data_IF_994168213689
#
_entry.id   IF_994168213689
#
_cell.length_a   1.000
_cell.length_b   1.000
_cell.length_c   1.000
_cell.angle_alpha   90.00
_cell.angle_beta   90.00
_cell.angle_gamma   90.00
#
_symmetry.space_group_name_H-M   'P 1'
#
loop_
_entity.id
_entity.type
_entity.pdbx_description
1 polymer ?
#
# COMPACT_ATOMS: atom_id res chain seq x y z
N UNK A 1 48.08 -95.13 2.45
CA UNK A 1 49.16 -94.39 1.69
C UNK A 1 49.11 -92.86 1.73
N UNK A 2 50.13 -91.84 1.99
CA UNK A 2 50.17 -90.42 1.73
C UNK A 2 49.38 -89.38 1.91
N UNK A 3 49.33 -88.86 3.26
CA UNK A 3 49.12 -87.27 3.53
C UNK A 3 49.58 -86.21 2.70
N UNK A 4 49.21 -85.17 2.52
CA UNK A 4 49.66 -83.54 3.00
C UNK A 4 48.42 -83.16 2.46
N UNK A 5 48.70 -81.76 2.86
CA UNK A 5 47.35 -80.68 3.25
C UNK A 5 47.99 -79.21 2.53
N UNK A 6 46.58 -78.57 1.75
CA UNK A 6 46.80 -77.53 0.68
C UNK A 6 46.11 -76.55 2.22
N UNK A 7 46.74 -75.83 2.56
CA UNK A 7 45.93 -74.48 2.93
C UNK A 7 46.10 -73.47 1.74
N UNK A 8 44.34 -72.78 2.10
CA UNK A 8 43.63 -72.15 1.43
C UNK A 8 42.73 -71.00 2.16
N UNK A 9 43.72 -69.75 2.59
CA UNK A 9 42.88 -68.27 2.79
C UNK A 9 41.64 -68.23 3.27
N UNK A 10 40.98 -68.15 3.77
CA UNK A 10 39.79 -67.37 3.90
C UNK A 10 39.75 -65.45 3.47
N UNK A 11 39.33 -65.26 2.15
CA UNK A 11 39.26 -64.05 1.64
C UNK A 11 37.88 -63.66 2.51
N UNK A 12 38.15 -62.51 3.69
CA UNK A 12 37.40 -61.22 3.61
C UNK A 12 36.99 -60.65 2.96
N UNK A 13 35.60 -60.68 2.03
CA UNK A 13 35.20 -59.52 1.04
C UNK A 13 34.28 -58.28 1.91
N UNK A 14 35.24 -57.20 1.91
CA UNK A 14 34.88 -55.87 2.29
C UNK A 14 34.13 -55.64 1.21
N UNK A 15 32.71 -55.71 1.64
CA UNK A 15 31.69 -54.74 0.84
C UNK A 15 31.85 -53.34 1.10
N UNK A 16 32.89 -52.76 0.29
CA UNK A 16 32.46 -51.64 -0.03
C UNK A 16 31.17 -51.20 -0.52
N UNK A 17 30.38 -50.50 0.38
CA UNK A 17 29.15 -49.83 0.40
C UNK A 17 30.02 -48.41 -0.94
N UNK A 18 29.53 -48.39 -1.94
CA UNK A 18 30.10 -47.07 -3.04
C UNK A 18 28.37 -46.09 -2.47
N UNK A 19 28.33 -45.39 -1.35
CA UNK A 19 27.72 -44.41 -1.59
C UNK A 19 28.00 -43.43 -2.69
N UNK A 20 27.35 -43.63 -4.11
CA UNK A 20 26.96 -42.61 -5.02
C UNK A 20 26.57 -41.45 -4.75
N UNK A 21 27.46 -40.66 -4.39
CA UNK A 21 27.32 -38.89 -4.12
C UNK A 21 27.27 -38.91 -5.18
N UNK A 22 25.41 -38.86 -6.12
CA UNK A 22 25.42 -37.36 -7.19
C UNK A 22 25.83 -36.44 -6.96
N UNK A 23 26.66 -36.35 -7.92
CA UNK A 23 27.47 -34.89 -8.16
C UNK A 23 26.15 -34.11 -8.16
N UNK A 24 26.03 -32.85 -6.79
CA UNK A 24 25.05 -31.74 -6.64
C UNK A 24 25.69 -30.88 -7.91
N UNK A 25 24.21 -30.99 -8.81
CA UNK A 25 24.72 -30.19 -10.15
C UNK A 25 24.91 -28.65 -9.41
N UNK A 26 26.17 -28.41 -9.50
CA UNK A 26 26.32 -26.93 -9.36
C UNK A 26 25.34 -26.30 -10.69
N UNK A 27 24.31 -25.28 -10.08
CA UNK A 27 23.83 -24.51 -10.72
C UNK A 27 24.53 -23.79 -11.63
N UNK A 28 24.39 -23.66 -12.73
CA UNK A 28 25.53 -22.66 -13.44
C UNK A 28 24.98 -21.43 -13.09
N UNK A 29 26.05 -19.68 -13.22
CA UNK A 29 25.81 -18.83 -12.21
C UNK A 29 24.84 -17.82 -13.11
N UNK A 30 23.46 -18.05 -13.24
CA UNK A 30 22.42 -17.80 -13.98
C UNK A 30 22.26 -16.30 -13.89
N UNK A 31 21.86 -15.85 -15.35
CA UNK A 31 21.07 -14.38 -15.02
C UNK A 31 20.65 -14.13 -13.65
N UNK A 32 20.87 -12.84 -13.07
CA UNK A 32 20.34 -12.44 -12.32
C UNK A 32 19.20 -11.51 -12.48
N UNK A 33 18.46 -11.01 -12.05
CA UNK A 33 17.80 -10.41 -12.53
C UNK A 33 17.69 -8.77 -11.44
N UNK A 34 16.68 -7.88 -11.16
CA UNK A 34 16.29 -7.24 -9.87
C UNK A 34 17.60 -7.86 -8.88
N UNK A 35 18.62 -7.08 -8.57
CA UNK A 35 19.83 -7.47 -7.64
C UNK A 35 19.44 -8.72 -6.88
N UNK A 36 20.13 -9.64 -7.29
CA UNK A 36 20.36 -11.01 -6.39
C UNK A 36 19.23 -12.04 -6.51
N UNK A 37 18.33 -11.25 -7.31
CA UNK A 37 17.25 -12.06 -7.59
C UNK A 37 16.75 -13.21 -8.90
N UNK A 38 15.76 -13.23 -9.65
CA UNK A 38 15.23 -14.03 -11.13
C UNK A 38 14.49 -13.75 -11.77
N UNK A 39 13.74 -14.45 -12.31
CA UNK A 39 12.41 -14.22 -13.44
C UNK A 39 11.27 -14.07 -12.72
N UNK A 40 10.85 -13.43 -13.33
CA UNK A 40 9.08 -13.81 -12.44
C UNK A 40 8.46 -14.81 -13.46
N UNK A 41 8.13 -15.69 -12.99
CA UNK A 41 7.09 -16.99 -13.77
C UNK A 41 5.96 -15.94 -13.99
N UNK A 42 5.57 -16.39 -15.49
CA UNK A 42 4.44 -16.02 -15.89
C UNK A 42 2.97 -15.92 -15.08
N UNK A 43 2.09 -15.48 -15.18
CA UNK A 43 1.07 -15.33 -14.66
C UNK A 43 1.15 -14.80 -12.90
N UNK A 44 2.09 -14.11 -12.22
CA UNK A 44 2.43 -13.64 -11.50
C UNK A 44 2.52 -12.35 -11.39
N UNK A 45 2.69 -11.66 -10.30
CA UNK A 45 2.78 -10.16 -10.21
C UNK A 45 2.36 -9.12 -11.45
N UNK A 46 1.22 -9.36 -12.03
CA UNK A 46 0.53 -9.21 -13.00
C UNK A 46 0.30 -7.26 -12.97
N UNK A 47 0.14 -7.24 -11.47
CA UNK A 47 -0.15 -5.67 -11.08
C UNK A 47 1.29 -4.43 -11.57
N UNK A 48 2.38 -5.55 -11.54
CA UNK A 48 3.51 -4.48 -11.85
C UNK A 48 3.26 -4.15 -13.67
N UNK A 49 3.62 -2.83 -13.66
CA UNK A 49 3.56 -2.47 -15.07
C UNK A 49 4.89 -1.57 -15.62
N UNK A 50 5.18 -1.74 -16.70
CA UNK A 50 6.16 -1.08 -17.30
C UNK A 50 5.53 0.29 -18.00
N UNK A 51 6.23 1.35 -17.43
CA UNK A 51 5.83 2.92 -17.61
C UNK A 51 6.50 3.66 -19.00
N UNK A 52 5.76 3.52 -19.90
CA UNK A 52 6.33 3.98 -21.17
C UNK A 52 6.31 5.93 -21.29
N UNK A 53 7.79 6.29 -21.80
CA UNK A 53 7.86 7.47 -22.74
C UNK A 53 7.89 7.15 -24.19
N UNK A 54 7.55 8.06 -24.85
CA UNK A 54 6.93 8.12 -25.99
C UNK A 54 7.41 6.91 -26.63
N UNK A 55 6.58 5.59 -26.13
CA UNK A 55 6.27 4.50 -26.48
C UNK A 55 7.34 3.49 -26.48
N UNK A 56 8.56 3.73 -25.50
CA UNK A 56 9.70 3.11 -24.79
C UNK A 56 9.76 3.07 -23.28
N UNK A 57 9.64 1.18 -22.84
CA UNK A 57 9.18 1.28 -21.56
C UNK A 57 10.74 1.98 -20.76
N UNK A 58 10.65 3.24 -19.83
CA UNK A 58 11.71 3.83 -19.04
C UNK A 58 11.89 3.86 -17.91
N UNK A 59 10.57 3.21 -16.80
CA UNK A 59 10.37 3.08 -15.67
C UNK A 59 9.52 1.93 -15.46
N UNK A 60 9.41 1.85 -14.36
CA UNK A 60 8.16 0.76 -13.58
C UNK A 60 7.21 1.30 -12.88
N UNK A 61 5.87 0.57 -12.30
CA UNK A 61 4.89 1.14 -12.01
C UNK A 61 3.93 0.20 -11.39
N UNK A 62 3.23 0.45 -10.66
CA UNK A 62 2.09 -0.53 -10.18
C UNK A 62 0.83 0.19 -10.29
N UNK A 63 0.05 -1.28 -10.56
CA UNK A 63 -2.02 -1.06 -10.64
C UNK A 63 -2.41 -0.64 -9.52
N UNK A 64 -2.67 0.38 -9.04
CA UNK A 64 -3.57 0.40 -7.69
C UNK A 64 -5.43 0.71 -8.06
N UNK A 65 -5.58 0.82 -8.84
CA UNK A 65 -6.89 0.77 -8.96
C UNK A 65 -7.35 0.63 -10.35
N UNK A 66 -8.28 0.08 -11.21
CA UNK A 66 -8.35 -0.56 -12.76
C UNK A 66 -8.06 0.50 -13.46
N UNK A 67 -8.36 1.97 -13.04
CA UNK A 67 -7.94 2.96 -13.96
C UNK A 67 -6.89 3.97 -13.55
N UNK A 68 -6.02 3.43 -12.20
CA UNK A 68 -4.79 4.52 -11.62
C UNK A 68 -3.70 3.34 -11.27
N UNK A 69 -2.69 3.56 -12.22
CA UNK A 69 -1.43 3.39 -11.30
C UNK A 69 -0.50 4.41 -10.87
N UNK A 70 0.21 3.88 -9.96
CA UNK A 70 1.02 4.52 -9.60
C UNK A 70 3.12 4.15 -9.98
N UNK A 71 3.71 5.36 -10.35
CA UNK A 71 5.09 5.60 -10.60
C UNK A 71 5.85 6.77 -10.03
N UNK A 72 7.35 6.71 -10.00
CA UNK A 72 7.68 8.01 -9.46
C UNK A 72 7.71 9.00 -9.97
N UNK A 73 8.24 10.30 -9.22
CA UNK A 73 8.00 11.75 -9.83
C UNK A 73 9.05 11.92 -10.71
N UNK A 74 10.04 11.20 -10.52
CA UNK A 74 11.19 11.36 -11.34
C UNK A 74 11.03 10.92 -13.18
N UNK A 75 10.54 9.72 -12.94
CA UNK A 75 9.89 8.82 -13.93
C UNK A 75 8.79 9.94 -14.79
N UNK A 76 8.34 10.62 -14.46
CA UNK A 76 7.54 11.67 -15.30
C UNK A 76 8.32 12.83 -15.40
N UNK A 77 8.93 13.12 -17.02
CA UNK A 77 9.26 14.06 -17.70
C UNK A 77 8.58 14.26 -19.09
N UNK A 78 6.99 14.29 -18.23
CA UNK A 78 6.30 15.40 -18.86
C UNK A 78 5.53 14.52 -20.69
N UNK A 79 6.39 13.24 -20.76
CA UNK A 79 5.64 13.07 -21.66
C UNK A 79 5.24 11.31 -21.41
N UNK A 80 4.43 10.31 -20.68
CA UNK A 80 4.40 9.44 -20.02
C UNK A 80 3.02 9.24 -20.72
N UNK A 81 2.90 8.19 -21.84
CA UNK A 81 2.22 8.25 -22.84
C UNK A 81 1.24 6.56 -22.41
N UNK A 82 1.82 5.67 -22.03
CA UNK A 82 0.96 4.45 -21.96
C UNK A 82 1.65 3.74 -20.94
N UNK A 83 0.88 2.83 -20.41
CA UNK A 83 1.39 1.70 -19.55
C UNK A 83 1.17 -0.09 -19.83
N UNK A 84 2.27 -0.61 -20.25
CA UNK A 84 2.15 -1.95 -20.30
C UNK A 84 1.89 -2.77 -19.24
N UNK A 85 0.78 -3.82 -18.57
CA UNK A 85 0.44 -4.45 -17.55
C UNK A 85 0.08 -5.44 -17.82
N UNK A 86 0.34 -6.65 -16.64
CA UNK A 86 -0.34 -8.42 -16.92
C UNK A 86 0.73 -9.11 -17.75
N UNK A 87 1.93 -8.88 -18.25
CA UNK A 87 2.80 -9.56 -18.99
C UNK A 87 4.11 -9.53 -17.73
N UNK A 88 4.85 -10.77 -18.37
CA UNK A 88 6.15 -10.45 -17.89
C UNK A 88 7.02 -10.17 -18.33
N UNK A 89 6.98 -9.63 -19.86
CA UNK A 89 8.23 -9.71 -20.79
C UNK A 89 7.70 -8.55 -21.71
N UNK A 90 8.80 -7.69 -21.69
CA UNK A 90 8.12 -6.24 -22.71
C UNK A 90 8.89 -6.88 -24.24
N UNK A 91 8.92 -7.88 -24.70
CA UNK A 91 9.41 -8.51 -25.67
C UNK A 91 7.77 -9.30 -26.15
N UNK A 92 6.99 -9.28 -25.43
CA UNK A 92 5.71 -10.40 -25.62
C UNK A 92 4.80 -9.22 -25.04
N UNK A 93 4.39 -7.94 -25.24
CA UNK A 93 3.49 -7.07 -24.91
C UNK A 93 2.29 -7.66 -25.52
N UNK A 94 2.00 -8.82 -26.79
CA UNK A 94 0.28 -8.94 -26.68
C UNK A 94 0.03 -9.90 -25.55
N UNK A 95 0.78 -10.44 -24.36
CA UNK A 95 0.27 -11.25 -23.30
C UNK A 95 -0.23 -9.80 -22.25
N UNK A 96 -0.15 -8.75 -22.45
CA UNK A 96 -0.56 -7.89 -21.35
C UNK A 96 -1.58 -7.10 -22.11
N UNK A 97 -1.70 -5.55 -21.43
CA UNK A 97 -2.43 -4.94 -22.25
C UNK A 97 -1.85 -3.29 -21.92
N UNK A 98 -1.29 -2.99 -23.23
CA UNK A 98 -1.10 -1.92 -23.28
C UNK A 98 -1.93 -0.45 -23.28
N UNK A 99 -2.17 0.10 -22.41
CA UNK A 99 -3.02 1.18 -21.78
C UNK A 99 -2.05 2.69 -21.97
N UNK A 100 -3.31 3.37 -22.87
CA UNK A 100 -2.66 4.87 -22.89
C UNK A 100 -3.22 5.57 -21.58
N UNK A 101 -2.30 6.58 -21.20
CA UNK A 101 -2.10 7.41 -19.95
C UNK A 101 -3.11 8.47 -20.42
N UNK A 102 -4.42 9.17 -19.60
CA UNK A 102 -5.07 10.17 -20.34
C UNK A 102 -4.29 11.05 -19.87
N UNK A 103 -3.80 11.14 -18.27
CA UNK A 103 -3.68 12.13 -17.19
C UNK A 103 -2.55 11.61 -16.75
N UNK A 104 -1.61 12.16 -16.17
CA UNK A 104 -0.54 12.12 -15.44
C UNK A 104 -0.58 13.43 -14.35
N UNK A 105 -0.16 13.18 -13.19
CA UNK A 105 0.33 14.22 -12.30
C UNK A 105 0.83 13.84 -11.36
N UNK A 106 2.43 14.70 -10.99
CA UNK A 106 3.30 14.33 -10.23
C UNK A 106 2.85 15.18 -8.73
N UNK A 107 3.64 14.76 -7.74
CA UNK A 107 3.15 15.02 -6.42
C UNK A 107 3.89 16.21 -6.48
N UNK A 108 3.43 17.51 -5.30
CA UNK A 108 3.82 18.85 -5.85
C UNK A 108 5.25 18.81 -5.07
N UNK A 109 6.04 19.70 -5.93
CA UNK A 109 8.01 19.22 -5.23
C UNK A 109 8.57 17.50 -4.79
N UNK A 110 7.54 16.62 -5.79
CA UNK A 110 8.32 15.55 -5.59
C UNK A 110 9.47 15.15 -5.40
N UNK A 111 10.81 16.04 -6.18
CA UNK A 111 11.87 15.36 -5.78
C UNK A 111 12.52 15.89 -4.41
N UNK A 112 11.96 16.90 -3.79
CA UNK A 112 12.38 17.23 -1.94
C UNK A 112 11.12 16.90 -1.22
N UNK A 113 9.97 15.89 -2.06
CA UNK A 113 8.62 15.35 -1.15
C UNK A 113 8.47 14.03 -1.15
N UNK A 114 7.39 13.65 -1.54
CA UNK A 114 7.20 12.54 -1.85
C UNK A 114 7.21 12.07 -3.44
N UNK A 115 8.54 11.49 -4.23
CA UNK A 115 8.98 10.71 -5.38
C UNK A 115 7.60 10.02 -5.91
N UNK A 116 6.48 10.88 -6.54
CA UNK A 116 5.69 10.64 -6.99
C UNK A 116 4.68 10.60 -7.91
N UNK A 117 3.93 10.07 -8.86
CA UNK A 117 3.19 10.22 -9.92
C UNK A 117 1.74 9.49 -10.15
N UNK A 118 1.23 10.01 -10.11
CA UNK A 118 -0.43 9.48 -10.47
C UNK A 118 -0.46 9.06 -12.00
N UNK A 119 -0.70 8.13 -12.41
CA UNK A 119 -1.19 7.74 -14.09
C UNK A 119 -2.69 7.81 -13.69
N UNK A 120 -3.77 8.11 -14.22
CA UNK A 120 -4.72 8.09 -14.68
C UNK A 120 -4.80 7.29 -16.03
N UNK A 121 -4.97 6.04 -16.38
CA UNK A 121 -5.87 5.41 -17.44
C UNK A 121 -7.18 5.63 -18.11
N UNK A 122 -6.61 5.88 -19.60
CA UNK A 122 -8.03 5.87 -20.61
C UNK A 122 -8.82 5.15 -20.34
N UNK A 123 -8.47 3.74 -19.78
CA UNK A 123 -9.39 2.57 -19.96
C UNK A 123 -9.27 1.52 -18.57
N UNK A 124 -10.15 0.97 -18.06
CA UNK A 124 -9.81 0.16 -16.70
C UNK A 124 -8.87 -1.08 -17.59
N UNK A 125 -7.79 -1.23 -16.68
CA UNK A 125 -7.21 -2.94 -16.78
C UNK A 125 -7.74 -4.02 -16.52
N UNK A 126 -7.93 -4.91 -16.89
CA UNK A 126 -8.52 -6.24 -16.39
C UNK A 126 -7.76 -6.96 -16.00
N UNK A 127 -6.73 -6.65 -15.30
CA UNK A 127 -5.56 -7.30 -14.55
C UNK A 127 -5.86 -6.71 -13.15
N UNK A 128 -6.63 -7.32 -11.85
CA UNK A 128 -6.52 -6.89 -10.34
C UNK A 128 -5.82 -6.36 -10.10
N UNK A 129 -5.83 -4.55 -9.31
CA UNK A 129 -5.10 -3.51 -8.88
C UNK A 129 -5.11 -4.66 -7.38
N UNK A 130 -3.54 -3.80 -6.84
CA UNK A 130 -2.64 -4.05 -5.89
C UNK A 130 -3.38 -3.08 -4.72
N UNK A 131 -3.64 -3.93 -3.25
CA UNK A 131 -3.63 -3.13 -2.04
C UNK A 131 -2.81 -2.03 -1.91
N UNK A 132 -3.10 -0.89 -1.48
CA UNK A 132 -1.58 0.17 -0.54
C UNK A 132 -1.59 -0.80 0.70
N UNK A 133 -0.82 -0.69 1.14
CA UNK A 133 -0.58 -1.07 2.99
C UNK A 133 -1.16 -0.35 3.68
N UNK A 134 -2.25 -0.07 3.75
CA UNK A 134 -2.85 1.52 4.67
C UNK A 134 -2.93 0.33 5.77
N UNK A 135 -3.86 1.02 6.90
CA UNK A 135 -4.27 0.25 8.05
C UNK A 135 -3.60 -0.96 8.71
N UNK A 136 -4.16 -2.15 8.62
CA UNK A 136 -3.51 -3.10 9.95
C UNK A 136 -1.57 -3.62 9.42
N UNK A 137 -1.73 -3.26 8.12
CA UNK A 137 -0.56 -3.53 7.47
C UNK A 137 0.69 -2.45 7.41
N UNK A 138 -0.32 -1.18 7.76
CA UNK A 138 1.11 0.48 7.41
C UNK A 138 1.77 0.06 8.96
N UNK A 139 1.12 -1.09 9.66
CA UNK A 139 2.63 -0.91 11.37
C UNK A 139 2.80 -2.48 11.12
N UNK A 140 3.35 -2.93 9.88
CA UNK A 140 4.02 -4.03 9.70
C UNK A 140 5.54 -3.70 8.68
N UNK A 141 4.91 -2.19 8.40
CA UNK A 141 6.27 -1.52 7.68
C UNK A 141 7.21 -0.75 9.12
N UNK A 142 7.90 -2.22 9.24
CA UNK A 142 9.06 -1.80 10.08
C UNK A 142 10.36 -2.22 9.65
N UNK A 143 11.80 -2.19 10.34
CA UNK A 143 12.97 -2.74 10.36
C UNK A 143 12.74 -4.14 10.45
N UNK A 144 13.67 -4.76 9.25
CA UNK A 144 13.86 -6.70 9.03
C UNK A 144 12.23 -6.83 8.92
N UNK A 145 11.24 -6.33 8.55
CA UNK A 145 9.90 -6.97 7.70
C UNK A 145 10.08 -7.39 6.37
N UNK A 146 9.92 -8.27 5.90
CA UNK A 146 10.38 -9.24 4.62
C UNK A 146 9.62 -8.22 3.79
N UNK A 147 10.12 -8.00 2.56
CA UNK A 147 9.33 -7.46 1.27
C UNK A 147 9.90 -8.37 -0.09
N UNK A 148 9.70 -7.97 -0.87
CA UNK A 148 9.43 -8.50 -2.56
C UNK A 148 9.68 -6.91 -3.40
N UNK A 149 10.68 -7.00 -3.94
CA UNK A 149 10.64 -5.79 -4.96
C UNK A 149 10.72 -6.56 -6.54
N UNK A 150 9.98 -5.88 -7.56
CA UNK A 150 9.50 -6.35 -8.62
C UNK A 150 9.53 -5.05 -9.70
N UNK A 151 10.26 -5.72 -10.91
CA UNK A 151 10.46 -4.18 -11.66
C UNK A 151 11.10 -4.76 -12.76
N UNK A 152 11.37 -4.39 -14.37
CA UNK A 152 11.93 -4.23 -15.43
C UNK A 152 13.39 -3.37 -15.81
N UNK A 153 14.01 -3.52 -14.46
CA UNK A 153 15.07 -2.49 -14.34
C UNK A 153 16.17 -3.52 -14.94
N UNK A 154 18.09 -2.63 -15.13
CA UNK A 154 18.91 -3.71 -15.10
C UNK A 154 19.25 -4.40 -13.67
N UNK A 155 20.02 -5.75 -14.09
CA UNK A 155 20.31 -6.47 -13.88
C UNK A 155 21.81 -6.81 -12.93
N UNK A 156 22.26 -5.57 -12.91
CA UNK A 156 24.20 -5.75 -12.71
C UNK A 156 24.24 -4.63 -11.86
N UNK A 157 25.10 -4.96 -10.77
CA UNK A 157 25.72 -3.93 -9.55
C UNK A 157 25.70 -2.58 -10.61
N UNK A 158 26.56 -2.65 -11.65
CA UNK A 158 27.19 -1.07 -12.03
C UNK A 158 25.95 -0.61 -13.47
N UNK A 159 24.75 -1.50 -13.48
CA UNK A 159 23.50 -1.07 -14.28
C UNK A 159 23.90 -0.95 -15.60
N UNK A 160 24.21 -1.94 -16.36
CA UNK A 160 25.10 -1.97 -18.01
C UNK A 160 23.97 -3.43 -18.25
N UNK A 161 23.53 -4.11 -17.85
CA UNK A 161 22.83 -5.13 -18.28
C UNK A 161 21.10 -5.01 -18.03
N UNK A 162 20.58 -4.42 -19.58
CA UNK A 162 18.71 -4.39 -19.35
C UNK A 162 18.63 -5.90 -19.96
N UNK A 163 17.33 -6.15 -19.14
CA UNK A 163 16.52 -7.34 -20.35
C UNK A 163 14.93 -7.37 -20.26
N UNK A 164 14.31 -8.03 -21.10
CA UNK A 164 12.83 -7.51 -21.25
C UNK A 164 12.06 -8.39 -20.45
N UNK A 165 12.97 -9.34 -19.83
CA UNK A 165 11.77 -10.29 -18.33
C UNK A 165 11.67 -9.16 -17.11
N UNK A 166 10.53 -9.27 -16.86
CA UNK A 166 10.00 -8.97 -15.20
C UNK A 166 11.16 -9.75 -14.36
N UNK A 167 11.36 -9.31 -13.15
CA UNK A 167 12.38 -9.84 -12.37
C UNK A 167 11.96 -9.90 -10.76
N UNK A 168 12.13 -10.21 -10.04
CA UNK A 168 11.78 -10.27 -8.09
C UNK A 168 12.69 -10.68 -7.67
N UNK A 169 13.05 -9.91 -6.73
CA UNK A 169 13.92 -10.43 -5.68
C UNK A 169 13.45 -10.15 -4.33
N UNK A 170 13.49 -10.55 -3.13
CA UNK A 170 13.11 -10.80 -1.89
C UNK A 170 14.16 -10.00 -0.77
N UNK A 171 14.17 -9.06 0.06
CA UNK A 171 14.61 -8.14 0.82
C UNK A 171 14.31 -7.71 1.77
N UNK A 172 14.36 -6.92 2.84
CA UNK A 172 14.47 -6.47 4.34
C UNK A 172 13.98 -5.12 4.28
N UNK A 173 12.98 -4.44 4.84
CA UNK A 173 13.35 -3.04 5.07
C UNK A 173 14.68 -3.09 5.99
N UNK A 174 14.95 -1.96 6.20
CA UNK A 174 16.27 -1.56 7.17
C UNK A 174 15.65 -0.71 7.78
N UNK A 175 14.85 0.76 7.18
CA UNK A 175 14.02 1.60 8.53
C UNK A 175 12.57 1.99 7.36
N UNK A 176 11.82 1.58 8.36
CA UNK A 176 10.49 1.65 8.01
C UNK A 176 9.41 3.25 8.04
N UNK A 177 9.97 3.95 8.71
CA UNK A 177 9.87 5.58 8.85
C UNK A 177 10.83 6.39 8.15
N UNK A 178 11.74 5.89 7.46
CA UNK A 178 12.95 6.81 8.06
C UNK A 178 13.55 8.12 8.45
N UNK A 179 13.29 7.84 9.87
CA UNK A 179 13.68 9.01 10.56
C UNK A 179 14.88 9.18 10.88
N UNK A 180 15.85 8.35 10.82
CA UNK A 180 17.26 8.20 10.64
C UNK A 180 18.27 8.95 10.13
N UNK A 181 19.28 10.04 10.32
CA UNK A 181 20.05 10.57 9.18
C UNK A 181 20.85 9.69 8.50
N UNK A 182 21.12 10.17 7.33
CA UNK A 182 22.10 9.90 6.42
C UNK A 182 21.77 8.72 5.81
N UNK A 183 21.02 7.93 5.48
CA UNK A 183 19.95 7.74 4.40
C UNK A 183 19.90 8.52 3.39
N UNK A 184 19.31 9.24 2.62
CA UNK A 184 18.61 10.45 1.95
C UNK A 184 17.62 10.62 2.08
N UNK A 185 16.96 10.16 2.96
CA UNK A 185 15.11 10.77 2.54
C UNK A 185 14.72 12.11 3.09
N UNK A 186 14.08 12.67 2.24
CA UNK A 186 13.48 14.06 1.96
C UNK A 186 12.75 14.38 3.92
N UNK A 187 13.11 15.70 4.37
CA UNK A 187 12.99 15.98 5.57
C UNK A 187 11.19 16.16 5.64
N UNK A 188 10.88 16.89 4.74
CA UNK A 188 9.42 16.76 4.30
C UNK A 188 8.42 15.70 4.57
N UNK A 189 9.34 14.56 4.12
CA UNK A 189 8.18 13.24 4.39
C UNK A 189 8.63 12.41 5.04
N UNK A 190 9.26 13.11 6.56
CA UNK A 190 9.47 12.71 8.04
C UNK A 190 8.67 12.78 8.27
N UNK A 191 8.61 12.00 9.41
CA UNK A 191 8.51 10.64 9.79
C UNK A 191 7.56 9.65 8.81
N UNK A 192 7.83 8.52 8.32
CA UNK A 192 7.11 7.82 7.50
C UNK A 192 6.02 8.21 6.54
N UNK A 193 6.49 8.77 5.31
CA UNK A 193 6.26 9.10 4.21
C UNK A 193 7.36 8.37 3.10
N UNK A 194 8.62 7.77 3.71
CA UNK A 194 9.63 7.20 3.10
C UNK A 194 10.38 6.04 3.77
N UNK A 195 10.27 5.12 3.25
CA UNK A 195 11.22 3.67 3.90
C UNK A 195 12.41 3.43 2.92
N UNK A 196 13.34 2.62 3.87
CA UNK A 196 14.64 2.10 3.20
C UNK A 196 14.49 0.81 3.20
N UNK A 197 14.59 0.21 2.16
CA UNK A 197 15.04 -1.45 1.88
C UNK A 197 16.13 -1.66 1.49
N UNK A 198 16.09 -3.44 0.72
CA UNK A 198 17.29 -3.61 0.19
C UNK A 198 19.10 -3.23 0.59
N UNK A 199 20.14 -3.47 0.33
CA UNK A 199 21.38 -3.58 0.63
C UNK A 199 21.97 -4.49 0.36
N UNK A 200 22.98 -5.10 0.61
CA UNK A 200 23.55 -6.49 0.63
C UNK A 200 23.44 -7.46 -0.61
N UNK A 201 23.59 -6.86 -1.69
CA UNK A 201 23.55 -7.56 -3.11
C UNK A 201 22.25 -7.85 -3.45
N UNK A 202 21.43 -7.18 -2.68
CA UNK A 202 20.00 -7.46 -3.24
C UNK A 202 19.03 -5.78 -3.32
N UNK A 203 19.13 -5.41 -4.98
CA UNK A 203 18.60 -4.01 -4.94
C UNK A 203 17.48 -3.70 -5.43
N UNK A 204 17.24 -2.66 -6.12
CA UNK A 204 16.78 -2.36 -7.29
C UNK A 204 17.59 -1.69 -8.01
N UNK A 205 17.45 -1.45 -9.19
CA UNK A 205 18.29 -0.32 -10.08
C UNK A 205 17.71 0.36 -11.20
N UNK A 206 18.37 0.80 -12.03
CA UNK A 206 17.72 2.09 -13.12
C UNK A 206 16.89 1.10 -13.79
N UNK A 207 15.76 1.57 -14.12
CA UNK A 207 14.41 1.21 -14.69
C UNK A 207 13.43 0.33 -13.86
N UNK A 208 13.75 0.14 -12.94
CA UNK A 208 12.87 -0.10 -11.43
C UNK A 208 11.91 1.12 -11.00
N UNK A 209 13.00 2.06 -11.18
CA UNK A 209 12.11 3.48 -10.67
C UNK A 209 10.81 3.77 -10.76
N UNK A 210 9.64 3.64 -9.99
CA UNK A 210 8.81 3.46 -9.94
C UNK A 210 7.52 2.31 -9.74
N UNK A 211 8.76 1.32 -9.49
CA UNK A 211 8.33 -0.26 -9.55
C UNK A 211 7.75 0.19 -8.26
N UNK A 212 6.79 -1.53 -7.69
CA UNK A 212 6.37 -1.68 -6.20
C UNK A 212 7.56 -2.10 -5.46
N UNK A 213 7.25 -2.18 -4.31
CA UNK A 213 7.61 -3.25 -2.99
C UNK A 213 6.47 -3.46 -2.27
N UNK A 214 6.59 -4.61 -2.28
CA UNK A 214 5.57 -5.46 -1.67
C UNK A 214 5.97 -5.90 0.13
N UNK A 215 5.45 -5.19 1.07
CA UNK A 215 5.42 -5.86 2.17
C UNK A 215 4.65 -7.14 2.04
N UNK A 216 5.31 -8.12 2.92
CA UNK A 216 4.63 -9.36 2.79
C UNK A 216 3.99 -9.74 4.38
N UNK A 217 2.67 -10.30 4.30
CA UNK A 217 2.26 -9.97 6.05
C UNK A 217 1.39 -11.29 5.72
N UNK A 218 1.10 -12.38 6.48
CA UNK A 218 0.46 -13.39 6.49
C UNK A 218 -0.97 -13.77 6.21
N UNK A 219 -1.88 -12.33 5.44
CA UNK A 219 -2.76 -12.34 5.28
C UNK A 219 -2.69 -11.46 3.69
N UNK A 220 -1.62 -11.27 2.96
CA UNK A 220 -1.30 -10.78 2.04
C UNK A 220 -0.38 -9.80 1.55
N UNK A 221 0.13 -9.57 0.28
CA UNK A 221 1.12 -8.84 -0.31
C UNK A 221 0.30 -7.32 -0.77
N UNK A 222 1.29 -6.06 -0.12
CA UNK A 222 0.85 -4.91 -0.02
C UNK A 222 1.73 -3.79 -0.93
N UNK A 223 1.21 -2.78 -1.74
CA UNK A 223 2.07 -2.35 -1.92
C UNK A 223 2.40 -0.92 -0.42
N UNK A 224 3.74 -1.65 -0.20
CA UNK A 224 4.28 -0.75 0.86
C UNK A 224 5.32 0.38 -0.05
N UNK A 225 5.88 0.51 -0.40
CA UNK A 225 6.92 1.92 -1.39
C UNK A 225 7.02 1.75 -2.62
N UNK A 226 7.20 3.01 -3.56
CA UNK A 226 6.78 3.12 -5.00
C UNK A 226 8.96 2.96 -4.93
N UNK A 227 9.22 2.57 -5.75
CA UNK A 227 11.16 2.63 -5.62
C UNK A 227 11.36 4.30 -6.33
N UNK A 228 12.21 4.69 -5.57
CA UNK A 228 12.87 6.27 -5.70
C UNK A 228 14.21 6.24 -6.46
N UNK A 229 15.19 6.05 -4.81
CA UNK A 229 16.09 6.50 -5.38
C UNK A 229 17.35 5.30 -4.40
N UNK A 230 18.75 5.30 -4.91
CA UNK A 230 19.79 5.12 -3.58
C UNK A 230 19.71 5.52 -2.52
N UNK A 231 20.28 5.08 -1.47
CA UNK A 231 20.84 6.05 -0.32
C UNK A 231 22.34 6.78 -0.53
N UNK A 232 21.84 8.01 -0.01
CA UNK A 232 23.06 8.73 -0.01
C UNK A 232 24.54 8.46 -0.35
N UNK A 233 24.56 7.45 0.68
CA UNK A 233 26.21 6.94 0.45
C UNK A 233 26.27 5.76 -0.13
N UNK A 234 25.60 5.31 -0.91
CA UNK A 234 25.38 4.03 -1.76
C UNK A 234 26.54 4.08 -2.45
N UNK A 235 27.18 3.57 -3.25
CA UNK A 235 28.40 3.62 -4.11
C UNK A 235 28.41 2.68 -5.24
N UNK A 236 27.57 2.33 -5.38
CA UNK A 236 27.09 1.29 -6.40
C UNK A 236 25.27 1.85 -6.61
N UNK A 237 24.81 1.78 -7.52
CA UNK A 237 23.04 2.15 -7.76
C UNK A 237 22.61 1.01 -7.24
N UNK A 238 22.98 -0.65 -7.47
CA UNK A 238 21.87 -1.54 -7.51
C UNK A 238 22.67 -2.34 -6.14
N UNK A 239 23.14 -1.98 -5.85
CA UNK A 239 23.42 -2.99 -4.28
C UNK A 239 23.97 -2.53 -3.09
N UNK A 240 23.46 -1.07 -2.25
CA UNK A 240 23.58 -0.89 -1.24
C UNK A 240 22.35 -0.23 -0.95
N UNK A 241 21.28 -0.72 -1.30
CA UNK A 241 19.49 -0.27 -1.50
C UNK A 241 19.58 1.15 -1.23
N UNK A 242 18.22 1.15 -1.12
CA UNK A 242 17.64 2.42 -1.56
C UNK A 242 16.29 2.97 -0.66
N UNK A 243 16.02 4.20 -0.93
CA UNK A 243 14.75 4.35 -1.15
C UNK A 243 13.21 4.73 -1.52
N UNK A 244 12.27 4.39 -0.93
CA UNK A 244 11.05 3.88 -1.50
C UNK A 244 10.20 5.00 -0.85
N UNK A 245 9.32 5.72 -1.95
CA UNK A 245 7.82 6.63 -1.52
C UNK A 245 6.79 5.93 -0.51
N UNK A 246 6.52 6.41 0.60
CA UNK A 246 5.13 5.43 0.73
C UNK A 246 4.07 5.82 0.63
N UNK A 247 2.95 5.04 -0.15
CA UNK A 247 1.83 5.39 -0.64
C UNK A 247 0.41 6.16 -0.18
N UNK A 248 1.13 5.05 0.78
CA UNK A 248 -0.20 5.15 2.28
C UNK A 248 0.00 6.20 3.01
N UNK A 249 0.81 7.00 3.08
CA UNK A 249 0.94 8.44 3.57
C UNK A 249 0.34 9.50 2.96
N UNK A 250 0.03 9.56 1.76
CA UNK A 250 -0.32 10.48 0.83
C UNK A 250 -1.70 9.87 -0.02
N UNK A 251 -2.01 8.99 0.44
CA UNK A 251 -3.13 8.35 -0.13
C UNK A 251 -4.34 9.25 -0.34
N UNK A 252 -4.70 10.03 0.53
CA UNK A 252 -5.40 10.92 0.16
C UNK A 252 -5.68 11.52 -1.12
N UNK A 253 -4.37 11.89 -1.12
CA UNK A 253 -3.78 12.50 -2.34
C UNK A 253 -4.37 12.37 -3.44
N UNK A 254 -3.98 10.70 -3.21
CA UNK A 254 -3.65 9.63 -4.76
C UNK A 254 -5.00 9.69 -5.06
N UNK A 255 -5.83 9.13 -4.35
CA UNK A 255 -7.70 9.33 -4.57
C UNK A 255 -7.90 10.51 -4.91
N UNK A 256 -7.73 11.65 -4.39
CA UNK A 256 -8.40 12.73 -5.15
C UNK A 256 -7.58 13.44 -6.23
N UNK A 257 -6.58 13.11 -6.68
CA UNK A 257 -5.60 13.26 -7.98
C UNK A 257 -6.44 12.30 -9.05
N UNK A 258 -6.71 11.17 -8.72
CA UNK A 258 -7.10 10.25 -8.72
C UNK A 258 -8.62 10.48 -9.43
N UNK A 259 -9.74 10.70 -8.45
CA UNK A 259 -11.02 11.20 -9.02
C UNK A 259 -11.27 9.96 -8.59
N UNK A 260 -10.91 8.84 -7.65
CA UNK A 260 -11.84 7.61 -7.62
C UNK A 260 -10.63 6.76 -6.33
N UNK A 261 -11.64 6.08 -5.64
CA UNK A 261 -11.16 5.21 -4.58
C UNK A 261 -9.90 4.30 -4.86
N UNK A 262 -8.80 4.12 -4.38
CA UNK A 262 -8.13 3.33 -4.59
C UNK A 262 -8.35 1.68 -3.62
N UNK A 263 -7.36 0.76 -3.96
CA UNK A 263 -7.52 -0.62 -2.89
C UNK A 263 -6.68 -0.52 -2.01
N UNK A 264 -7.49 -0.35 -0.62
CA UNK A 264 -6.98 -0.29 0.80
C UNK A 264 -6.30 -1.66 1.17
N UNK A 265 -5.79 -1.82 1.95
CA UNK A 265 -5.83 -2.99 2.87
C UNK A 265 -6.50 -3.21 4.27
N UNK A 266 -6.30 -3.95 4.83
CA UNK A 266 -7.64 -4.30 5.83
C UNK A 266 -7.32 -3.42 6.70
N UNK A 267 -8.47 -2.40 7.20
CA UNK A 267 -8.40 -0.74 8.37
C UNK A 267 -9.72 -1.02 8.97
N UNK A 268 -10.00 -0.35 10.24
CA UNK A 268 -11.25 -0.34 10.70
C UNK A 268 -12.21 0.53 10.28
N UNK A 269 -13.16 0.74 9.70
CA UNK A 269 -13.98 1.24 9.02
C UNK A 269 -15.19 1.47 9.60
N UNK A 270 -16.09 2.43 9.51
CA UNK A 270 -17.63 2.62 9.99
C UNK A 270 -18.53 3.77 9.05
N UNK A 271 -19.69 3.16 9.24
CA UNK A 271 -20.52 3.94 8.60
C UNK A 271 -20.86 5.60 8.87
N UNK A 272 -20.85 6.47 7.74
CA UNK A 272 -21.08 7.87 8.46
C UNK A 272 -22.05 7.64 8.98
N UNK A 273 -22.18 9.44 9.66
CA UNK A 273 -23.34 10.09 10.19
C UNK A 273 -23.74 11.12 9.91
N UNK A 274 -25.60 11.35 9.33
CA UNK A 274 -25.79 12.20 8.51
C UNK A 274 -27.08 12.49 9.43
N UNK A 275 -26.68 13.80 9.90
CA UNK A 275 -27.45 14.43 11.03
C UNK A 275 -28.38 15.72 10.95
N UNK A 276 -28.97 16.61 11.31
CA UNK A 276 -29.19 17.61 11.65
C UNK A 276 -28.34 18.59 13.10
N UNK A 277 -28.74 20.01 13.47
CA UNK A 277 -28.34 20.33 14.34
C UNK A 277 -28.60 19.89 15.36
N UNK A 278 -27.65 19.72 16.38
CA UNK A 278 -28.86 19.24 18.18
C UNK A 278 -29.54 17.67 18.21
N UNK A 279 -29.36 16.76 16.65
CA UNK A 279 -29.19 15.43 16.25
C UNK A 279 -28.45 14.84 17.32
N UNK A 280 -29.12 13.39 17.24
CA UNK A 280 -27.73 12.16 17.62
C UNK A 280 -28.25 11.21 16.56
N UNK A 281 -26.99 10.44 16.37
CA UNK A 281 -26.47 9.04 15.52
C UNK A 281 -26.23 8.57 16.34
N UNK A 282 -25.97 6.92 15.43
CA UNK A 282 -25.03 5.91 15.88
C UNK A 282 -24.73 5.33 15.13
N UNK A 283 -23.51 4.80 15.04
CA UNK A 283 -22.66 3.79 13.83
C UNK A 283 -21.79 2.60 14.81
N UNK A 284 -21.10 1.79 14.24
CA UNK A 284 -20.27 0.49 14.64
C UNK A 284 -19.00 0.93 13.93
N UNK A 285 -18.19 1.06 14.43
CA UNK A 285 -17.08 0.95 14.17
C UNK A 285 -16.19 -0.69 14.31
N UNK A 286 -16.37 -1.00 12.97
CA UNK A 286 -15.64 -2.78 12.47
C UNK A 286 -14.36 -2.88 12.27
N UNK A 287 -13.68 -3.26 13.04
CA UNK A 287 -12.12 -3.54 13.34
C UNK A 287 -11.21 -3.59 12.13
N UNK A 288 -12.01 -5.06 11.58
CA UNK A 288 -11.38 -5.62 10.00
C UNK A 288 -10.07 -5.91 9.93
N UNK A 289 -9.37 -6.26 11.39
CA UNK A 289 -8.12 -7.17 11.66
C UNK A 289 -7.88 -8.46 11.06
N UNK A 290 -7.18 -8.78 10.07
CA UNK A 290 -7.13 -10.32 9.46
C UNK A 290 -6.47 -10.76 10.86
N UNK A 291 -5.87 -10.52 11.62
CA UNK A 291 -4.77 -11.42 12.38
C UNK A 291 -5.88 -11.37 13.82
N UNK A 292 -6.73 -10.51 14.53
CA UNK A 292 -7.01 -10.61 15.71
C UNK A 292 -8.68 -10.98 15.40
N UNK A 293 -9.93 -11.54 16.59
CA UNK A 293 -11.27 -11.38 16.44
C UNK A 293 -11.51 -10.25 17.23
N UNK A 294 -10.65 -9.90 18.82
CA UNK A 294 -11.34 -9.39 19.90
C UNK A 294 -10.12 -8.03 19.75
N UNK A 295 -11.23 -7.29 19.80
CA UNK A 295 -10.57 -5.63 19.97
C UNK A 295 -11.20 -4.80 21.25
N UNK A 296 -10.09 -4.02 21.25
CA UNK A 296 -11.25 -2.67 22.44
C UNK A 296 -11.14 -1.34 21.30
N UNK A 297 -12.12 -0.60 21.80
CA UNK A 297 -12.49 0.11 21.12
C UNK A 297 -12.67 1.67 22.12
N UNK A 298 -11.86 2.97 21.82
CA UNK A 298 -11.81 4.45 22.48
C UNK A 298 -11.59 5.46 21.81
N UNK A 299 -12.51 6.65 22.07
CA UNK A 299 -12.31 7.66 21.88
C UNK A 299 -10.79 8.07 21.71
N UNK A 300 -9.99 8.33 20.73
CA UNK A 300 -8.74 9.23 20.79
C UNK A 300 -8.90 10.56 21.15
N UNK A 301 -9.60 11.22 21.33
CA UNK A 301 -10.51 12.62 21.49
C UNK A 301 -11.64 12.83 21.52
N UNK A 302 -12.11 14.11 22.09
CA UNK A 302 -13.20 14.42 21.60
C UNK A 302 -13.45 14.80 19.93
N UNK A 303 -14.31 14.93 19.61
CA UNK A 303 -15.38 15.75 18.08
C UNK A 303 -14.99 17.02 18.58
N UNK A 304 -14.73 17.99 17.30
CA UNK A 304 -14.66 19.09 17.22
C UNK A 304 -16.07 20.03 17.87
N UNK A 305 -17.25 19.24 17.02
CA UNK A 305 -18.66 20.50 16.82
C UNK A 305 -19.64 19.41 17.45
N UNK A 306 -19.59 18.47 18.40
CA UNK A 306 -20.27 17.61 19.44
C UNK A 306 -19.81 16.97 20.48
N UNK A 307 -20.51 15.93 20.65
CA UNK A 307 -19.79 15.10 21.84
C UNK A 307 -19.72 13.79 21.30
N UNK A 308 -19.11 12.64 21.57
CA UNK A 308 -19.44 11.59 21.06
C UNK A 308 -19.10 10.42 22.66
N UNK A 309 -19.21 9.33 22.29
CA UNK A 309 -19.30 7.83 23.36
C UNK A 309 -18.91 6.81 22.10
N UNK A 310 -17.77 5.93 23.43
CA UNK A 310 -17.75 5.01 22.39
C UNK A 310 -18.20 3.52 23.01
N UNK A 311 -18.63 2.31 22.96
CA UNK A 311 -18.97 1.37 24.07
C UNK A 311 -17.80 0.62 23.37
N UNK A 312 -17.87 -0.68 25.03
CA UNK A 312 -16.56 -1.79 24.28
C UNK A 312 -17.24 -2.89 23.36
N UNK A 313 -17.96 -2.94 22.14
CA UNK A 313 -18.65 -3.41 21.40
C UNK A 313 -18.22 -2.78 20.11
N UNK A 314 -17.84 -1.73 20.25
CA UNK A 314 -17.63 -0.30 19.08
C UNK A 314 -18.59 0.16 18.49
N UNK A 315 -19.34 0.23 18.90
CA UNK A 315 -20.88 1.10 18.67
C UNK A 315 -20.67 2.37 19.10
N UNK A 316 -20.39 3.38 18.46
CA UNK A 316 -20.24 4.83 18.58
C UNK A 316 -21.63 5.45 18.58
N UNK A 317 -21.96 6.33 19.56
CA UNK A 317 -22.51 7.44 19.60
C UNK A 317 -22.12 8.78 19.71
N UNK A 318 -22.91 9.77 18.97
CA UNK A 318 -22.43 11.45 18.67
C UNK A 318 -23.85 12.48 18.69
N UNK A 319 -23.19 13.21 19.44
CA UNK A 319 -24.30 14.45 19.64
C UNK A 319 -23.88 15.64 18.75
N UNK A 320 -24.59 16.39 17.59
CA UNK A 320 -24.36 17.19 17.19
C UNK A 320 -24.39 18.83 18.24
N UNK A 321 -23.59 19.59 18.21
CA UNK A 321 -23.94 20.82 19.24
C UNK A 321 -25.29 21.40 18.07
N UNK A 322 -26.05 22.21 18.95
CA UNK A 322 -27.65 22.26 18.21
C UNK A 322 -27.56 23.77 17.47
N UNK A 323 -26.24 24.56 17.00
CA UNK A 323 -26.13 25.40 16.05
C UNK A 323 -25.32 25.04 15.35
N UNK A 324 -24.80 23.68 14.86
CA UNK A 324 -23.72 23.63 14.07
C UNK A 324 -24.31 23.12 12.88
N UNK A 325 -23.66 23.40 11.76
CA UNK A 325 -23.87 22.66 10.32
C UNK A 325 -22.41 22.65 9.45
N UNK A 326 -21.90 21.43 8.86
CA UNK A 326 -20.84 21.11 8.86
C UNK A 326 -20.29 19.66 8.51
N UNK A 327 -19.49 19.52 8.66
CA UNK A 327 -18.45 18.24 8.45
C UNK A 327 -17.74 18.60 10.39
N UNK A 328 -18.20 17.35 10.89
CA UNK A 328 -17.15 16.75 12.29
C UNK A 328 -16.89 15.09 12.04
N UNK A 329 -15.85 15.07 13.02
CA UNK A 329 -15.09 13.71 12.78
C UNK A 329 -15.03 12.93 14.47
N UNK A 330 -15.38 11.88 14.44
CA UNK A 330 -15.00 11.14 15.82
C UNK A 330 -13.75 10.22 15.85
N UNK A 331 -12.57 10.59 16.48
CA UNK A 331 -11.45 10.19 16.25
C UNK A 331 -12.13 8.53 17.32
N UNK A 332 -11.81 7.31 17.06
CA UNK A 332 -11.94 6.11 17.54
C UNK A 332 -10.91 5.13 17.70
N UNK A 333 -9.69 4.79 18.30
CA UNK A 333 -8.90 3.93 18.32
C UNK A 333 -9.21 2.55 18.48
N UNK A 334 -8.73 1.75 17.61
CA UNK A 334 -9.06 0.37 17.81
C UNK A 334 -7.39 -0.56 18.11
N UNK A 335 -7.96 -1.11 19.26
CA UNK A 335 -6.52 -1.64 19.75
C UNK A 335 -6.86 -3.53 19.59
N UNK A 336 -5.93 -3.99 18.65
CA UNK A 336 -5.53 -5.70 19.30
C UNK A 336 -4.83 -5.60 20.20
N UNK A 337 -5.18 -6.40 21.50
CA UNK A 337 -4.40 -6.83 22.17
C UNK A 337 -3.46 -8.05 22.14
N UNK A 338 -2.93 -7.99 21.11
CA UNK A 338 -1.81 -9.11 20.73
C UNK A 338 -0.22 -8.69 21.25
N UNK A 339 0.87 -9.48 21.42
CA UNK A 339 1.76 -9.25 22.04
C UNK A 339 3.05 -9.03 20.68
N UNK A 340 3.36 -8.23 20.37
CA UNK A 340 3.21 -6.58 20.84
C UNK A 340 1.41 -6.26 20.68
N UNK A 341 1.18 -5.27 21.38
CA UNK A 341 -0.51 -4.80 21.15
C UNK A 341 -0.27 -4.16 19.74
N UNK A 342 -1.51 -3.73 19.18
CA UNK A 342 -1.36 -2.96 17.81
C UNK A 342 -2.87 -2.15 17.68
N UNK A 343 -2.30 -0.67 17.09
CA UNK A 343 -3.30 0.22 17.79
C UNK A 343 -3.41 1.03 16.25
N UNK A 344 -4.72 1.24 16.23
CA UNK A 344 -5.12 1.93 15.06
C UNK A 344 -6.15 3.32 15.23
N UNK A 345 -5.67 4.00 14.63
CA UNK A 345 -7.15 5.21 14.90
C UNK A 345 -7.56 5.50 13.79
N UNK A 346 -9.20 5.20 13.49
CA UNK A 346 -10.30 5.29 12.47
C UNK A 346 -11.18 6.88 12.40
N UNK A 347 -11.49 7.70 11.67
CA UNK A 347 -12.06 8.81 12.01
C UNK A 347 -13.81 8.73 11.46
N UNK A 348 -14.33 8.39 12.26
CA UNK A 348 -16.03 8.45 12.08
C UNK A 348 -16.49 9.44 11.36
N UNK A 349 -16.60 9.36 9.99
CA UNK A 349 -16.94 11.24 9.65
C UNK A 349 -18.31 11.35 9.76
N UNK A 350 -18.93 12.56 10.54
CA UNK A 350 -20.49 12.68 10.60
C UNK A 350 -20.53 14.34 9.92
N UNK A 351 -21.94 13.99 8.98
CA UNK A 351 -22.30 15.38 8.33
C UNK A 351 -23.56 16.18 8.69
N UNK A 352 -23.64 17.06 9.28
CA UNK A 352 -24.47 17.83 10.30
C UNK A 352 -25.20 18.65 8.89
N UNK A 353 -26.12 18.66 8.74
CA UNK A 353 -26.78 19.50 7.04
C UNK A 353 -27.76 20.10 8.21
N UNK A 354 -27.59 21.38 7.13
CA UNK A 354 -29.44 22.06 7.54
C UNK A 354 -30.79 21.81 7.77
N UNK A 355 -31.00 22.15 8.76
CA UNK A 355 -32.40 21.70 9.53
C UNK A 355 -32.82 22.08 10.57
N UNK A 356 -33.98 21.37 10.73
CA UNK A 356 -34.55 22.19 12.13
C UNK A 356 -33.38 21.50 13.39
N UNK A 357 -33.10 22.40 14.59
CA UNK A 357 -32.55 22.11 15.83
C UNK A 357 -33.34 20.79 16.40
N UNK A 358 -32.39 19.75 16.47
CA UNK A 358 -33.06 18.93 17.54
C UNK A 358 -33.02 18.76 18.90
N UNK A 359 -33.73 18.17 19.95
CA UNK A 359 -32.97 18.16 21.12
C UNK A 359 -32.99 16.83 21.39
N UNK A 360 -32.35 16.55 22.77
CA UNK A 360 -32.86 14.96 23.10
C UNK A 360 -32.14 13.89 22.59
N UNK A 361 -30.68 14.12 22.52
CA UNK A 361 -29.55 12.98 21.77
C UNK A 361 -29.00 12.87 23.60
N UNK A 362 -28.49 11.64 23.61
CA UNK A 362 -28.06 11.06 24.32
C UNK A 362 -27.08 10.21 24.26
N UNK A 363 -25.39 10.08 24.71
CA UNK A 363 -24.84 9.70 24.76
C UNK A 363 -24.45 8.23 25.46
N UNK A 364 -25.42 8.07 26.39
CA UNK A 364 -25.54 6.62 27.21
C UNK A 364 -25.99 5.26 26.14
N UNK A 365 -25.04 4.12 26.76
CA UNK A 365 -25.67 3.31 26.02
C UNK A 365 -26.56 2.10 27.13
N UNK A 366 -27.57 1.95 26.59
CA UNK A 366 -28.53 1.52 27.65
C UNK A 366 -28.53 0.16 27.64
N UNK A 367 -28.56 -0.68 28.79
CA UNK A 367 -28.00 -2.19 29.34
C UNK A 367 -28.70 -2.97 27.93
N UNK A 368 -29.65 -2.91 27.17
CA UNK A 368 -30.32 -3.97 26.70
C UNK A 368 -30.04 -3.38 25.13
N UNK A 369 -28.78 -3.13 24.20
CA UNK A 369 -28.36 -2.16 23.26
C UNK A 369 -29.32 -1.74 22.90
N UNK A 370 -30.64 -1.46 23.10
CA UNK A 370 -31.58 -0.77 22.57
C UNK A 370 -31.83 0.73 22.39
N UNK A 371 -31.41 1.31 23.65
CA UNK A 371 -32.20 2.62 24.33
C UNK A 371 -31.05 3.75 23.69
N UNK A 372 -31.52 4.57 23.57
CA UNK A 372 -31.47 6.00 23.92
C UNK A 372 -31.08 6.99 22.61
N UNK A 373 -30.59 6.85 21.38
CA UNK A 373 -30.51 7.38 20.48
C UNK A 373 -31.71 7.56 19.47
N UNK A 374 -32.92 8.38 18.92
CA UNK A 374 -33.54 8.07 17.80
C UNK A 374 -34.62 7.81 18.53
N UNK A 375 -35.41 7.87 19.24
CA UNK A 375 -37.29 7.74 19.49
C UNK A 375 -37.75 8.44 18.35
N UNK A 376 -37.95 7.95 16.72
CA UNK A 376 -38.04 8.71 16.03
C UNK A 376 -39.65 9.59 16.20
N UNK A 377 -39.46 10.85 16.73
CA UNK A 377 -40.91 11.15 16.44
C UNK A 377 -41.59 10.98 14.91
N UNK A 378 -42.72 10.72 14.75
CA UNK A 378 -43.65 10.13 13.44
C UNK A 378 -43.30 11.05 12.58
N UNK A 379 -42.91 10.55 11.45
CA UNK A 379 -42.34 11.52 10.39
C UNK A 379 -41.62 10.90 9.20
N UNK A 380 -40.23 10.32 9.86
CA UNK A 380 -39.68 10.21 8.94
C UNK A 380 -38.97 8.49 8.26
N UNK A 381 -39.70 7.58 7.85
CA UNK A 381 -39.19 6.18 7.36
C UNK A 381 -38.08 6.76 7.20
N UNK A 382 -37.05 5.34 7.81
CA UNK A 382 -35.74 5.97 6.97
C UNK A 382 -35.82 5.14 5.24
N UNK A 383 -36.07 6.02 4.48
CA UNK A 383 -35.75 6.13 2.76
C UNK A 383 -34.08 5.29 2.71
N UNK A 384 -33.97 4.52 2.68
CA UNK A 384 -32.71 3.91 1.99
C UNK A 384 -32.45 5.35 0.94
N UNK A 385 -32.06 6.48 1.06
CA UNK A 385 -31.57 7.17 0.45
C UNK A 385 -29.51 6.33 0.20
N UNK A 386 -29.51 5.41 -1.24
CA UNK A 386 -28.28 5.38 -1.88
C UNK A 386 -28.01 6.72 -1.56
N UNK A 387 -26.91 7.00 -0.83
CA UNK A 387 -26.02 7.76 -1.19
C UNK A 387 -25.39 7.01 -1.93
N UNK A 388 -25.37 7.13 -3.17
CA UNK A 388 -24.45 7.58 -4.15
C UNK A 388 -23.30 7.76 -3.99
N UNK A 389 -22.02 7.41 -3.78
CA UNK A 389 -21.21 7.85 -3.51
C UNK A 389 -20.71 8.92 -4.41
N UNK A 390 -21.13 9.95 -4.42
CA UNK A 390 -20.53 11.71 -4.78
C UNK A 390 -19.37 11.70 -4.18
N UNK A 391 -18.63 12.06 -3.87
CA UNK A 391 -16.96 12.55 -3.64
C UNK A 391 -17.52 13.68 -4.88
N UNK A 392 -18.44 14.86 -4.36
CA UNK A 392 -18.54 15.83 -5.87
C UNK A 392 -17.39 17.17 -5.16
N UNK A 393 -16.49 17.21 -5.49
CA UNK A 393 -15.24 18.05 -5.84
C UNK A 393 -16.02 19.64 -5.98
N UNK A 394 -16.19 20.26 -5.19
CA UNK A 394 -16.70 21.66 -5.19
C UNK A 394 -15.68 22.68 -5.26
N UNK A 395 -15.56 22.78 -7.12
CA UNK A 395 -14.68 24.06 -7.91
C UNK A 395 -14.74 25.14 -7.27
N UNK A 396 -13.95 25.85 -6.47
CA UNK A 396 -14.46 26.95 -5.70
C UNK A 396 -13.42 28.04 -6.83
N UNK A 397 -13.74 28.54 -8.03
CA UNK A 397 -13.87 29.22 -9.16
C UNK A 397 -14.02 30.29 -7.89
N UNK A 398 -12.63 30.82 -7.92
CA UNK A 398 -12.11 32.50 -7.21
C UNK A 398 -12.43 33.22 -8.65
N UNK A 399 -12.99 33.89 -8.95
CA UNK A 399 -13.24 35.09 -9.92
C UNK A 399 -12.22 36.26 -8.65
N UNK A 400 -11.11 35.99 -9.57
CA UNK A 400 -9.82 37.18 -9.76
C UNK A 400 -10.89 38.64 -10.62
N UNK A 401 -11.25 39.71 -9.30
CA UNK A 401 -11.16 40.92 -9.67
C UNK A 401 -10.12 41.40 -10.57
N UNK A 402 -10.63 41.98 -11.76
CA UNK A 402 -9.86 42.89 -12.62
C UNK A 402 -9.56 44.41 -11.80
N UNK A 403 -8.31 44.68 -12.60
CA UNK A 403 -8.02 45.95 -11.60
C UNK A 403 -8.60 47.53 -12.68
N UNK A 404 -9.28 48.49 -11.51
CA UNK A 404 -9.54 49.61 -12.33
C UNK A 404 -8.45 49.89 -12.84
N UNK A 405 -8.28 50.40 -14.06
CA UNK A 405 -7.75 51.34 -14.35
C UNK A 405 -7.86 52.95 -14.26
N UNK A 406 -7.05 53.27 -13.90
CA UNK A 406 -7.07 54.92 -13.79
C UNK A 406 -5.56 55.44 -13.67
#
# INVERSE_FOLDING_TARGET
>A
MSALPSSSTLMLAAVAGLTAFAPVARAAPGDQGVMGGGPVAEGSWRDVAAVNFSGTAECSGVLIAPTVALTAGHCDAGNLDSILVGTNSLARPELGELIPVARHVEYPDSFNNFDLTVLVLARPATVPPRAIATGWASLEIIAGAAVQIVGYGALDRDASQYVDELHEAETTITSGDCAEDGLGCNLPARPAGELGAGGMGIDTCPGDSGGPLYLKTSYGDFVAGITSRGYEDAVYPCQDGGIYTRPDAVIDWIEQTAGVPVSHAPEPTADALALVPGGGGQTVVVANDPRATAHTFALAGPPEHGQAAVAADGRVRYCAAAGYTGDDWIPVTVTDASNPARTLTTRVYVQVQDGPTETGCSLEFDDDGAGGCCAAGPGHAGGRALVAGLVGLLLLRRRRAAPRAR
#
